data_IF_651247308055
#
_entry.id   IF_651247308055
#
_cell.length_a   1.000
_cell.length_b   1.000
_cell.length_c   1.000
_cell.angle_alpha   90.00
_cell.angle_beta   90.00
_cell.angle_gamma   90.00
#
_symmetry.space_group_name_H-M   'P 1'
#
loop_
_entity.id
_entity.type
_entity.pdbx_description
1 polymer ?
#
# COMPACT_ATOMS: atom_id res chain seq x y z
N UNK A 1 34.06 20.26 -18.74
CA UNK A 1 33.51 20.73 -17.54
C UNK A 1 32.36 20.84 -17.34
N UNK A 2 31.51 21.33 -18.51
CA UNK A 2 29.61 21.47 -18.63
C UNK A 2 28.80 19.92 -18.10
N UNK A 3 29.13 18.94 -18.65
CA UNK A 3 28.63 17.76 -18.14
C UNK A 3 28.53 17.49 -17.22
N UNK A 4 29.56 17.77 -16.73
CA UNK A 4 29.29 17.10 -14.79
C UNK A 4 28.26 17.86 -13.82
N UNK A 5 28.45 19.36 -13.86
CA UNK A 5 27.11 19.08 -13.22
C UNK A 5 26.11 19.55 -13.61
N UNK A 6 25.57 19.52 -14.91
CA UNK A 6 24.32 18.87 -15.56
C UNK A 6 23.82 17.57 -14.53
N UNK A 7 24.90 16.41 -15.34
CA UNK A 7 24.46 14.97 -14.46
C UNK A 7 24.31 14.94 -12.95
N UNK A 8 25.41 15.53 -12.10
CA UNK A 8 25.07 16.38 -10.43
C UNK A 8 23.61 16.48 -10.44
N UNK A 9 23.18 17.60 -10.79
CA UNK A 9 21.78 18.40 -10.80
C UNK A 9 20.71 17.63 -10.91
N UNK A 10 20.76 16.34 -12.04
CA UNK A 10 19.92 15.50 -12.63
C UNK A 10 19.59 14.49 -11.18
N UNK A 11 20.55 13.82 -10.72
CA UNK A 11 20.78 12.84 -9.94
C UNK A 11 20.40 13.04 -8.71
N UNK A 12 20.68 14.43 -8.27
CA UNK A 12 19.97 15.31 -6.56
C UNK A 12 18.85 15.58 -6.85
N UNK A 13 18.33 16.02 -8.31
CA UNK A 13 16.69 16.11 -8.99
C UNK A 13 15.97 14.88 -8.56
N UNK A 14 16.49 13.57 -9.25
CA UNK A 14 15.84 12.41 -9.30
C UNK A 14 16.14 11.75 -7.66
N UNK A 15 16.63 12.08 -6.86
CA UNK A 15 16.59 11.55 -5.52
C UNK A 15 15.52 11.97 -4.77
N UNK A 16 15.70 13.54 -4.86
CA UNK A 16 14.51 14.35 -4.22
C UNK A 16 13.00 13.99 -4.65
N UNK A 17 12.71 13.27 -5.85
CA UNK A 17 11.58 13.52 -7.00
C UNK A 17 11.01 12.00 -5.73
N UNK A 18 12.48 11.27 -5.95
CA UNK A 18 11.80 9.71 -5.08
C UNK A 18 11.16 9.96 -3.85
N UNK A 19 12.11 10.83 -2.93
CA UNK A 19 11.35 10.70 -1.68
C UNK A 19 10.39 11.81 -1.38
N UNK A 20 10.30 12.79 -2.72
CA UNK A 20 8.82 13.55 -2.80
C UNK A 20 7.96 12.88 -2.90
N UNK A 21 7.61 11.91 -3.74
CA UNK A 21 6.34 10.66 -4.16
C UNK A 21 6.32 10.19 -2.85
N UNK A 22 6.68 9.53 -2.07
CA UNK A 22 6.92 8.84 -1.00
C UNK A 22 6.06 9.62 0.10
N UNK A 23 6.91 11.13 0.57
CA UNK A 23 6.22 11.51 1.29
C UNK A 23 4.81 12.67 0.67
N UNK A 24 4.74 12.88 -0.35
CA UNK A 24 3.42 12.71 -0.81
C UNK A 24 2.42 11.89 -0.50
N UNK A 25 2.75 10.65 -0.84
CA UNK A 25 2.00 9.78 -0.16
C UNK A 25 1.19 9.40 1.04
N UNK A 26 2.64 9.48 1.98
CA UNK A 26 2.21 9.29 3.35
C UNK A 26 1.01 10.74 3.85
N UNK A 27 1.45 11.33 3.65
CA UNK A 27 0.57 12.96 3.35
C UNK A 27 -1.26 12.72 3.02
N UNK A 28 -1.18 11.71 2.24
CA UNK A 28 -2.34 11.24 1.96
C UNK A 28 -2.95 9.72 2.47
N UNK A 29 -2.45 9.40 2.84
CA UNK A 29 -2.77 7.80 3.53
C UNK A 29 -3.18 8.19 5.39
N UNK A 30 -2.43 9.88 5.53
CA UNK A 30 -3.06 10.19 7.06
C UNK A 30 -4.40 10.93 6.63
N UNK A 31 -5.70 10.26 6.80
CA UNK A 31 -6.70 10.42 6.51
C UNK A 31 -7.47 11.65 7.52
N UNK A 32 -6.79 11.94 8.71
CA UNK A 32 -7.93 12.19 9.88
C UNK A 32 -7.31 13.20 10.22
N UNK A 33 -6.17 13.09 10.66
CA UNK A 33 -5.34 14.68 11.03
C UNK A 33 -3.72 14.44 9.83
N UNK A 34 -3.75 15.29 9.25
CA UNK A 34 -2.92 15.20 8.41
C UNK A 34 -1.82 15.82 8.92
N UNK A 35 -0.06 15.17 8.52
CA UNK A 35 0.93 15.57 9.35
C UNK A 35 1.42 16.84 9.00
N UNK A 36 1.93 18.02 9.37
CA UNK A 36 2.82 18.98 8.75
C UNK A 36 3.75 18.80 8.16
N UNK A 37 3.73 19.38 7.33
CA UNK A 37 5.52 19.25 6.30
C UNK A 37 6.64 19.40 7.05
N UNK A 38 6.79 20.42 8.32
CA UNK A 38 8.16 20.52 9.34
C UNK A 38 8.72 19.21 9.63
N UNK A 39 7.80 18.75 10.22
CA UNK A 39 7.98 17.12 10.95
C UNK A 39 8.43 16.30 9.88
N UNK A 40 7.96 16.31 8.89
CA UNK A 40 8.17 15.13 7.90
C UNK A 40 9.92 15.81 7.70
N UNK A 41 9.61 16.80 6.91
CA UNK A 41 11.13 17.39 6.43
C UNK A 41 12.35 16.92 7.44
N UNK A 42 12.10 17.70 8.88
CA UNK A 42 13.08 16.62 10.04
C UNK A 42 13.49 15.82 10.23
N UNK A 43 12.65 14.58 10.12
CA UNK A 43 12.29 12.97 9.83
C UNK A 43 13.48 12.65 8.74
N UNK A 44 12.96 13.51 7.51
CA UNK A 44 13.75 13.04 6.34
C UNK A 44 15.16 13.26 6.45
N UNK A 45 15.40 14.38 6.94
CA UNK A 45 17.04 15.10 6.75
C UNK A 45 17.37 13.86 8.14
N UNK A 46 16.98 13.97 9.23
CA UNK A 46 17.11 12.89 10.33
C UNK A 46 17.96 11.30 9.82
N UNK A 47 16.92 10.78 8.87
CA UNK A 47 17.34 9.39 7.66
C UNK A 47 18.23 9.88 6.95
N UNK A 48 18.38 10.98 6.46
CA UNK A 48 19.65 11.26 5.26
C UNK A 48 20.81 11.06 6.41
N UNK A 49 20.93 11.15 7.56
CA UNK A 49 22.34 11.17 8.64
C UNK A 49 22.34 9.64 8.71
N UNK A 50 21.78 8.58 8.61
CA UNK A 50 21.51 7.41 8.91
C UNK A 50 22.26 6.51 8.02
N UNK A 51 22.79 6.72 7.38
CA UNK A 51 23.59 6.37 6.56
C UNK A 51 25.31 6.30 6.40
N UNK A 52 25.78 7.61 7.61
CA UNK A 52 27.01 7.25 8.18
C UNK A 52 27.20 6.57 9.08
N UNK A 53 25.83 6.25 10.37
CA UNK A 53 25.86 5.44 11.21
C UNK A 53 26.69 3.83 10.10
N UNK A 54 25.78 3.57 9.16
CA UNK A 54 25.81 2.32 8.42
C UNK A 54 27.51 2.67 7.55
N UNK A 55 27.93 3.37 7.45
CA UNK A 55 28.97 3.43 6.95
C UNK A 55 30.16 3.14 8.08
N UNK A 56 30.00 3.63 9.15
CA UNK A 56 30.82 3.04 10.15
C UNK A 56 31.03 1.70 10.75
N UNK A 57 29.44 0.94 10.98
CA UNK A 57 29.48 -0.62 11.23
C UNK A 57 30.62 -1.28 9.92
N UNK A 58 29.84 -0.47 8.69
CA UNK A 58 30.78 -1.17 7.55
C UNK A 58 32.18 -1.75 7.32
N UNK A 59 32.71 -0.38 8.13
CA UNK A 59 34.13 -0.15 8.18
C UNK A 59 34.74 -1.34 9.52
N UNK A 60 34.12 -1.36 10.50
CA UNK A 60 34.41 -2.31 11.29
C UNK A 60 34.37 -4.16 10.48
N UNK A 61 32.82 -4.20 9.95
CA UNK A 61 32.82 -5.65 9.29
C UNK A 61 34.62 -5.89 8.70
N UNK A 62 34.94 -4.88 7.36
CA UNK A 62 35.91 -4.66 6.67
C UNK A 62 37.48 -4.99 7.48
N UNK A 63 37.17 -4.22 8.69
CA UNK A 63 38.46 -4.35 9.63
C UNK A 63 38.47 -5.59 9.85
N UNK A 64 37.50 -6.49 10.58
CA UNK A 64 37.46 -7.71 10.78
C UNK A 64 37.49 -8.54 9.60
N UNK A 65 37.62 -8.35 8.52
CA UNK A 65 37.95 -9.58 7.42
C UNK A 65 36.61 -9.89 7.16
N UNK A 66 35.44 -9.61 7.33
CA UNK A 66 33.60 -10.36 7.21
C UNK A 66 33.31 -9.07 5.93
N UNK A 67 33.05 -9.95 5.00
CA UNK A 67 32.68 -9.11 3.70
C UNK A 67 32.26 -10.35 2.91
N UNK A 68 31.99 -10.06 1.68
CA UNK A 68 31.16 -11.03 0.47
C UNK A 68 32.56 -11.40 0.33
N UNK A 69 32.38 -12.75 -0.33
CA UNK A 69 33.84 -13.50 -0.68
C UNK A 69 33.27 -14.71 -1.96
N UNK A 70 31.94 -14.32 -2.73
CA UNK A 70 31.28 -15.12 -3.65
C UNK A 70 31.13 -16.51 -3.31
N UNK A 71 30.98 -16.99 -1.80
CA UNK A 71 30.59 -18.37 -1.61
C UNK A 71 28.89 -17.98 -1.45
N UNK A 72 28.17 -18.47 -1.65
CA UNK A 72 26.75 -18.56 -1.69
C UNK A 72 26.58 -18.73 0.19
N UNK A 73 27.09 -19.41 0.73
CA UNK A 73 26.77 -19.23 2.49
C UNK A 73 27.00 -17.97 3.21
N UNK A 74 28.60 -17.71 2.38
CA UNK A 74 29.20 -16.71 3.44
C UNK A 74 28.48 -15.22 2.92
N UNK A 75 27.60 -14.74 1.60
CA UNK A 75 27.25 -13.98 0.90
C UNK A 75 25.82 -13.62 1.51
N UNK A 76 25.12 -15.28 1.33
CA UNK A 76 23.47 -14.85 1.41
C UNK A 76 23.87 -14.32 3.31
N UNK A 77 24.90 -14.74 4.20
CA UNK A 77 24.48 -14.68 5.76
C UNK A 77 25.36 -13.17 6.00
N UNK A 78 26.24 -12.39 5.04
CA UNK A 78 26.70 -11.02 4.89
C UNK A 78 25.70 -10.41 4.59
N UNK A 79 24.56 -10.75 3.56
CA UNK A 79 23.30 -9.96 3.18
C UNK A 79 22.61 -9.80 4.19
N UNK A 80 22.22 -10.83 4.98
CA UNK A 80 21.24 -10.50 6.14
C UNK A 80 21.82 -10.45 7.66
N UNK A 81 23.03 -10.52 7.63
CA UNK A 81 23.61 -9.63 9.15
C UNK A 81 24.23 -8.62 9.10
N UNK A 82 25.34 -8.01 7.63
CA UNK A 82 26.33 -7.59 7.41
C UNK A 82 25.26 -6.58 6.67
N UNK A 83 24.64 -6.16 5.37
CA UNK A 83 24.34 -5.56 4.97
C UNK A 83 22.04 -5.28 5.77
N UNK A 84 21.31 -6.39 5.91
CA UNK A 84 20.41 -5.75 6.22
C UNK A 84 19.74 -5.51 7.68
N UNK A 85 20.81 -5.85 8.64
CA UNK A 85 21.02 -6.08 9.73
C UNK A 85 21.56 -4.51 10.48
N UNK A 86 22.33 -3.78 9.76
CA UNK A 86 23.32 -2.43 9.84
C UNK A 86 22.50 -1.70 9.10
N UNK A 87 21.60 -2.05 8.70
CA UNK A 87 21.19 -0.94 7.36
C UNK A 87 19.49 -0.63 8.76
N UNK A 88 19.26 -1.41 8.46
CA UNK A 88 17.68 -1.63 9.44
C UNK A 88 18.21 -0.81 10.94
N UNK A 89 18.96 -1.28 11.24
CA UNK A 89 19.83 -0.61 12.78
C UNK A 89 20.23 0.69 12.40
N UNK A 90 20.55 1.05 11.52
CA UNK A 90 21.15 2.73 11.53
C UNK A 90 20.06 3.54 11.44
N UNK A 91 19.14 3.00 10.91
CA UNK A 91 17.84 3.77 10.20
C UNK A 91 16.88 3.74 11.62
N UNK A 92 16.85 2.37 12.51
CA UNK A 92 15.84 2.78 13.70
C UNK A 92 16.54 3.59 14.79
N UNK A 93 18.06 4.04 14.97
CA UNK A 93 18.67 4.68 15.45
C UNK A 93 17.57 6.27 14.86
N UNK A 94 17.59 6.84 14.07
CA UNK A 94 17.09 8.25 13.33
C UNK A 94 16.11 8.36 13.53
N UNK A 95 14.66 6.60 14.12
CA UNK A 95 13.74 6.49 14.16
C UNK A 95 13.30 6.81 15.49
N UNK A 96 14.29 6.58 16.30
CA UNK A 96 14.30 6.66 17.98
C UNK A 96 14.59 8.19 18.00
N UNK A 97 15.51 8.98 17.87
CA UNK A 97 15.19 10.12 17.36
C UNK A 97 14.33 11.15 17.21
N UNK A 98 13.52 10.63 15.89
CA UNK A 98 12.25 11.38 15.52
C UNK A 98 11.72 11.08 16.57
N UNK A 99 11.07 9.73 17.17
CA UNK A 99 9.70 9.62 17.83
C UNK A 99 10.17 10.75 19.08
N UNK A 100 11.71 10.94 19.66
CA UNK A 100 11.71 11.67 20.39
C UNK A 100 11.84 12.68 20.90
N UNK A 101 12.50 13.26 19.44
CA UNK A 101 11.62 14.38 19.20
C UNK A 101 10.28 15.26 18.98
N UNK A 102 9.50 14.19 18.41
CA UNK A 102 7.94 14.83 18.00
C UNK A 102 6.97 13.68 18.93
N UNK A 103 7.25 12.95 19.63
CA UNK A 103 6.90 12.46 20.79
C UNK A 103 4.84 13.38 21.41
N UNK A 104 4.81 14.35 21.10
CA UNK A 104 3.68 15.19 21.69
C UNK A 104 3.33 15.62 20.44
N UNK A 105 3.83 15.01 19.37
CA UNK A 105 2.69 15.20 17.70
C UNK A 105 2.35 14.06 16.87
N UNK A 106 3.05 13.24 17.82
CA UNK A 106 2.39 11.62 17.87
C UNK A 106 1.21 11.23 18.18
N UNK A 107 0.22 11.71 17.85
CA UNK A 107 -1.16 11.04 18.49
C UNK A 107 -2.29 10.70 18.19
N UNK A 108 -1.60 9.46 16.22
CA UNK A 108 -2.57 8.62 16.03
C UNK A 108 -1.55 7.38 15.84
N UNK A 109 -1.95 6.21 15.64
CA UNK A 109 -1.51 4.67 15.40
C UNK A 109 -0.52 4.96 14.21
N UNK A 110 -0.91 5.98 13.27
CA UNK A 110 -0.63 5.90 11.88
C UNK A 110 1.15 6.73 11.89
N UNK A 111 1.01 7.82 12.82
CA UNK A 111 2.60 8.62 12.76
C UNK A 111 3.37 7.68 13.00
N UNK A 112 3.47 6.72 13.78
CA UNK A 112 4.64 6.12 13.91
C UNK A 112 5.34 5.52 13.38
N UNK A 113 4.01 4.85 11.86
CA UNK A 113 4.67 4.51 10.71
C UNK A 113 5.09 5.71 9.65
N UNK A 114 4.45 6.63 10.04
CA UNK A 114 4.40 7.64 8.92
C UNK A 114 6.09 8.12 9.41
N UNK A 115 6.20 8.42 10.69
CA UNK A 115 7.62 8.73 10.70
C UNK A 115 8.87 8.26 10.50
N UNK A 116 8.54 6.59 11.04
CA UNK A 116 9.60 5.79 10.31
C UNK A 116 9.88 5.65 9.03
N UNK A 117 8.72 5.63 8.46
CA UNK A 117 8.85 5.69 6.86
C UNK A 117 9.73 6.80 6.66
N UNK A 118 9.51 7.81 6.95
CA UNK A 118 10.29 9.29 6.42
C UNK A 118 11.71 9.07 6.87
N UNK A 119 11.95 8.71 7.87
CA UNK A 119 13.77 8.01 8.08
C UNK A 119 14.15 7.23 7.36
N UNK A 120 13.60 6.59 6.62
CA UNK A 120 13.75 5.19 5.60
C UNK A 120 13.58 5.70 4.44
N UNK A 121 12.87 7.00 4.08
CA UNK A 121 12.66 7.94 2.71
C UNK A 121 14.04 8.47 3.09
N UNK A 122 14.74 9.22 3.83
CA UNK A 122 15.96 9.85 4.16
C UNK A 122 17.29 8.93 3.85
N UNK A 123 17.21 7.68 4.59
CA UNK A 123 18.14 6.79 4.15
C UNK A 123 18.49 6.58 2.68
N UNK A 124 17.07 6.04 2.19
CA UNK A 124 17.04 5.76 0.69
C UNK A 124 17.36 6.63 -0.27
N UNK A 125 17.07 8.23 -0.15
CA UNK A 125 17.40 9.11 -0.76
C UNK A 125 18.73 9.53 -0.98
N UNK A 126 19.84 9.33 0.24
CA UNK A 126 20.82 9.30 0.17
C UNK A 126 21.42 7.63 -0.97
N UNK A 127 21.04 6.71 -0.40
CA UNK A 127 21.74 5.55 -1.47
C UNK A 127 21.23 5.89 -2.82
N UNK A 128 19.89 6.46 -3.35
CA UNK A 128 19.34 6.54 -4.30
C UNK A 128 20.30 7.25 -5.12
N UNK A 129 20.74 8.49 -4.80
CA UNK A 129 21.82 9.55 -5.31
C UNK A 129 23.07 8.83 -5.36
N UNK A 130 23.92 7.98 -4.80
CA UNK A 130 25.07 6.79 -4.91
C UNK A 130 24.31 6.10 -5.80
N UNK A 131 23.02 5.40 -6.34
CA UNK A 131 22.95 4.29 -6.93
C UNK A 131 23.12 5.47 -8.59
N UNK A 132 21.92 6.29 -8.42
CA UNK A 132 21.99 6.91 -10.15
C UNK A 132 23.56 7.68 -10.50
N UNK A 133 24.38 7.82 -9.49
CA UNK A 133 25.82 8.15 -9.52
C UNK A 133 26.46 6.81 -10.23
N UNK A 134 26.17 5.19 -9.90
CA UNK A 134 27.28 4.38 -10.74
C UNK A 134 26.32 3.80 -11.67
N UNK A 135 24.85 4.00 -11.81
CA UNK A 135 24.23 3.26 -12.75
C UNK A 135 23.61 4.37 -13.74
N UNK A 136 23.29 5.51 -13.83
CA UNK A 136 22.79 6.97 -13.94
C UNK A 136 21.60 7.15 -13.70
N UNK A 137 20.68 7.78 -14.18
CA UNK A 137 19.31 8.18 -13.82
C UNK A 137 18.10 6.78 -14.46
N UNK A 138 18.74 6.08 -15.48
CA UNK A 138 17.72 5.42 -16.24
C UNK A 138 17.41 4.11 -14.64
N UNK A 139 18.23 3.94 -13.57
CA UNK A 139 17.41 3.23 -12.65
C UNK A 139 16.53 3.93 -11.50
N UNK A 140 16.14 5.63 -11.77
CA UNK A 140 15.14 6.08 -11.19
C UNK A 140 13.98 5.81 -10.94
N UNK A 141 12.90 5.15 -11.92
CA UNK A 141 11.83 4.17 -11.67
C UNK A 141 11.61 3.12 -10.60
N UNK A 142 12.64 1.97 -10.50
CA UNK A 142 13.02 0.53 -9.72
C UNK A 142 13.02 1.28 -8.69
N UNK A 143 14.49 1.68 -8.94
CA UNK A 143 14.59 2.24 -6.83
C UNK A 143 13.53 3.09 -6.32
N UNK A 144 12.80 3.93 -7.06
CA UNK A 144 12.01 4.70 -6.21
C UNK A 144 10.97 4.08 -5.62
N UNK A 145 10.12 2.68 -6.93
CA UNK A 145 8.76 2.01 -6.95
C UNK A 145 9.48 0.70 -5.89
N UNK A 146 10.43 0.14 -6.54
CA UNK A 146 11.57 -0.86 -5.39
C UNK A 146 12.03 -0.72 -4.25
N UNK A 147 13.23 -0.16 -4.19
CA UNK A 147 14.34 -0.21 -3.35
C UNK A 147 13.99 0.67 -2.15
N UNK A 148 13.10 2.17 -2.49
CA UNK A 148 12.43 2.79 -1.72
C UNK A 148 11.12 2.46 -1.16
N UNK A 149 10.55 1.68 -1.70
CA UNK A 149 9.72 1.21 -1.05
C UNK A 149 10.35 -0.21 0.04
N UNK A 150 10.95 -0.94 -0.15
CA UNK A 150 11.43 -2.12 0.51
C UNK A 150 11.95 -1.47 2.05
N UNK A 151 13.11 -0.38 1.75
CA UNK A 151 13.32 0.31 2.74
C UNK A 151 11.98 0.81 3.96
N UNK A 152 11.37 1.68 3.55
CA UNK A 152 9.91 1.75 4.11
C UNK A 152 9.33 0.78 4.88
N UNK A 153 9.39 -0.53 3.91
CA UNK A 153 8.42 -1.82 4.56
C UNK A 153 9.21 -1.93 5.63
N UNK A 154 10.23 -2.46 5.60
CA UNK A 154 11.35 -3.24 6.93
C UNK A 154 11.42 -2.03 7.90
N UNK A 155 11.97 -0.78 7.73
CA UNK A 155 11.76 -0.05 9.01
C UNK A 155 10.36 -0.09 9.71
N UNK A 156 9.29 0.17 8.74
CA UNK A 156 8.12 0.51 9.60
C UNK A 156 7.70 -0.84 9.76
N UNK A 157 7.94 -1.68 9.45
CA UNK A 157 7.83 -3.37 10.13
C UNK A 157 8.06 -3.42 11.49
N UNK A 158 9.04 -3.24 11.46
CA UNK A 158 10.27 -3.08 13.29
C UNK A 158 9.83 -2.09 13.98
N UNK A 159 9.34 -0.82 13.55
CA UNK A 159 8.14 0.27 14.80
C UNK A 159 6.95 -0.24 14.76
N UNK A 160 6.14 -0.72 14.07
CA UNK A 160 4.75 -1.57 13.99
C UNK A 160 5.01 -2.84 15.15
N UNK A 161 6.32 -3.58 15.09
CA UNK A 161 6.81 -4.57 16.10
C UNK A 161 6.23 -3.97 17.48
N UNK A 162 7.20 -2.74 17.96
CA UNK A 162 7.85 -1.87 19.24
C UNK A 162 6.39 -1.41 19.66
N UNK A 163 5.34 -1.07 18.60
CA UNK A 163 4.47 -0.47 18.93
C UNK A 163 2.74 -1.08 19.19
N UNK A 164 2.64 -2.32 18.84
CA UNK A 164 1.97 -3.23 18.21
C UNK A 164 1.35 -3.68 19.64
N UNK A 165 1.60 -4.13 20.71
CA UNK A 165 0.97 -4.30 21.28
C UNK A 165 0.42 -2.80 22.31
N UNK A 166 1.64 -1.72 22.84
CA UNK A 166 0.78 -0.25 23.31
C UNK A 166 -0.55 -0.10 22.09
N UNK A 167 -0.23 -0.01 20.89
CA UNK A 167 -1.70 0.40 19.75
C UNK A 167 -2.83 -0.14 20.31
N UNK A 168 -2.46 -1.88 19.27
CA UNK A 168 -3.67 -2.90 19.40
C UNK A 168 -3.98 -4.11 20.59
N UNK A 169 -2.98 -3.52 21.35
CA UNK A 169 -3.13 -4.78 22.67
C UNK A 169 -2.97 -5.90 21.86
N UNK A 170 -2.04 -6.16 21.16
CA UNK A 170 -2.17 -7.43 20.23
C UNK A 170 -0.77 -7.90 20.64
N UNK A 171 -0.58 -9.46 20.94
CA UNK A 171 1.01 -10.40 20.79
C UNK A 171 1.27 -10.41 22.36
N UNK A 172 2.70 -10.61 22.18
CA UNK A 172 3.76 -9.78 23.69
C UNK A 172 4.42 -8.94 23.36
N UNK A 173 4.83 -7.71 24.08
CA UNK A 173 5.88 -6.41 23.18
C UNK A 173 7.17 -7.30 22.64
N UNK A 174 7.89 -8.01 23.54
CA UNK A 174 8.92 -8.52 23.35
C UNK A 174 9.13 -9.51 22.55
N UNK A 175 8.22 -10.52 22.13
CA UNK A 175 7.78 -11.30 20.76
C UNK A 175 7.58 -10.29 19.62
N UNK A 176 6.94 -9.81 19.87
CA UNK A 176 6.21 -8.29 18.38
C UNK A 176 7.45 -7.56 17.96
N UNK A 177 8.67 -7.40 18.61
CA UNK A 177 10.07 -6.50 18.68
C UNK A 177 10.60 -7.52 18.01
N UNK A 178 11.21 -8.96 18.70
CA UNK A 178 12.50 -10.02 18.31
C UNK A 178 11.90 -10.38 16.44
N UNK A 179 10.40 -10.45 16.42
CA UNK A 179 9.71 -11.33 15.20
C UNK A 179 9.45 -10.39 13.67
N UNK A 180 9.59 -8.82 14.05
CA UNK A 180 9.16 -8.29 13.39
C UNK A 180 10.73 -7.53 13.11
N UNK A 181 11.97 -7.59 13.62
CA UNK A 181 13.06 -7.16 13.59
C UNK A 181 13.92 -8.15 12.39
N UNK A 182 13.30 -9.49 13.05
CA UNK A 182 14.08 -10.56 12.50
C UNK A 182 13.66 -10.21 10.82
N UNK A 183 12.32 -10.45 10.69
CA UNK A 183 11.82 -10.70 9.50
C UNK A 183 11.96 -9.44 7.89
N UNK A 184 12.41 -8.20 9.21
CA UNK A 184 12.85 -7.03 8.28
C UNK A 184 14.22 -6.74 8.14
N UNK A 185 15.00 -7.43 8.77
CA UNK A 185 16.56 -7.51 8.72
C UNK A 185 16.49 -8.29 7.96
N UNK A 186 15.85 -9.82 7.16
CA UNK A 186 15.85 -10.92 6.65
C UNK A 186 14.89 -10.65 5.65
N UNK A 187 14.11 -9.65 5.11
CA UNK A 187 13.43 -9.12 4.30
C UNK A 187 14.38 -8.02 3.50
N UNK A 188 14.95 -7.60 3.97
CA UNK A 188 16.01 -6.61 3.32
C UNK A 188 17.27 -7.25 2.60
N UNK A 189 18.23 -7.97 3.72
CA UNK A 189 19.55 -8.70 3.60
C UNK A 189 18.73 -9.79 2.36
N UNK A 190 17.78 -10.34 2.28
CA UNK A 190 17.05 -11.54 1.06
C UNK A 190 16.77 -10.40 -0.10
N UNK A 191 16.30 -9.49 -0.17
CA UNK A 191 16.07 -8.38 -1.52
C UNK A 191 17.32 -8.12 -2.24
N UNK A 192 18.45 -7.42 -1.32
CA UNK A 192 19.49 -7.57 -1.76
C UNK A 192 20.39 -8.42 -2.19
N UNK A 193 20.34 -9.58 -1.45
CA UNK A 193 20.97 -10.47 -1.97
C UNK A 193 20.31 -11.31 -3.00
N UNK A 194 19.37 -11.27 -3.85
CA UNK A 194 18.71 -11.31 -4.95
C UNK A 194 18.95 -10.74 -5.71
N UNK A 195 19.07 -9.12 -5.75
CA UNK A 195 18.98 -8.60 -6.56
C UNK A 195 20.54 -8.08 -7.01
N UNK A 196 21.45 -8.74 -5.98
CA UNK A 196 22.98 -8.50 -6.28
C UNK A 196 23.52 -9.71 -7.18
N UNK A 197 22.90 -10.72 -6.48
CA UNK A 197 23.32 -12.27 -7.18
C UNK A 197 22.67 -12.55 -8.65
N UNK A 198 23.50 -12.97 -9.37
CA UNK A 198 23.24 -12.91 -10.88
C UNK A 198 23.34 -14.66 -11.54
N UNK A 199 23.79 -15.28 -9.89
CA UNK A 199 24.54 -16.73 -10.80
C UNK A 199 23.65 -17.50 -11.37
N UNK A 200 22.40 -17.32 -11.20
CA UNK A 200 20.75 -17.95 -10.98
C UNK A 200 19.55 -17.31 -12.19
N UNK A 201 20.50 -15.88 -12.89
CA UNK A 201 19.59 -15.29 -14.04
C UNK A 201 18.33 -14.61 -13.17
N UNK A 202 17.08 -15.31 -14.32
CA UNK A 202 15.67 -14.74 -13.76
C UNK A 202 15.10 -15.48 -12.21
N UNK A 203 16.11 -16.19 -11.89
CA UNK A 203 15.07 -17.37 -10.50
C UNK A 203 16.12 -15.73 -9.49
N UNK A 204 16.76 -15.30 -9.52
CA UNK A 204 16.65 -14.27 -8.28
C UNK A 204 15.83 -13.10 -8.59
N UNK A 205 15.58 -12.92 -9.73
CA UNK A 205 14.65 -11.44 -9.87
C UNK A 205 13.00 -12.13 -9.91
N UNK A 206 13.14 -13.11 -9.78
CA UNK A 206 11.46 -13.74 -9.41
C UNK A 206 11.64 -13.92 -7.98
N UNK A 207 12.34 -14.01 -7.14
CA UNK A 207 12.65 -14.19 -5.50
C UNK A 207 12.49 -12.45 -4.82
N UNK A 208 13.31 -11.88 -5.56
CA UNK A 208 13.34 -10.40 -5.12
C UNK A 208 12.04 -9.72 -5.08
N UNK A 209 11.39 -10.17 -6.21
CA UNK A 209 9.90 -9.42 -6.84
C UNK A 209 8.98 -10.28 -5.68
N UNK A 210 9.18 -12.03 -4.98
CA UNK A 210 8.30 -12.15 -4.12
C UNK A 210 8.20 -11.83 -2.76
N UNK A 211 9.11 -11.20 -2.73
CA UNK A 211 9.71 -10.85 -1.55
C UNK A 211 9.03 -9.13 -1.26
N UNK A 212 9.22 -8.55 -2.52
CA UNK A 212 8.90 -7.46 -2.41
C UNK A 212 7.18 -6.97 -2.44
N UNK A 213 6.50 -8.30 -3.45
CA UNK A 213 5.39 -8.25 -3.10
C UNK A 213 4.53 -9.09 -1.64
N UNK A 214 4.91 -9.60 -0.95
CA UNK A 214 5.00 -9.82 0.24
C UNK A 214 4.77 -9.06 1.05
N UNK A 215 6.20 -8.35 1.25
CA UNK A 215 6.35 -6.95 1.88
C UNK A 215 5.22 -6.28 1.76
N UNK A 216 4.96 -5.89 0.66
CA UNK A 216 3.95 -4.46 0.07
C UNK A 216 2.69 -5.32 0.47
N UNK A 217 2.17 -6.06 0.88
CA UNK A 217 0.64 -6.53 1.13
C UNK A 217 0.81 -6.84 2.64
N UNK A 218 1.81 -6.74 3.20
CA UNK A 218 2.22 -7.08 4.75
C UNK A 218 2.00 -5.63 5.49
N UNK A 219 3.02 -4.72 5.06
CA UNK A 219 2.89 -3.32 5.06
C UNK A 219 1.30 -2.58 4.56
N UNK A 220 1.00 -2.82 3.94
CA UNK A 220 -0.48 -1.92 3.50
C UNK A 220 -1.72 -2.55 5.00
N UNK A 221 -1.69 -4.00 5.20
CA UNK A 221 -2.15 -4.42 6.02
C UNK A 221 -1.59 -3.59 7.53
N UNK A 222 -0.59 -3.18 7.64
CA UNK A 222 -0.10 -2.38 8.93
C UNK A 222 -0.58 -0.87 8.67
N UNK A 223 -0.30 -0.33 7.85
CA UNK A 223 -1.31 0.95 7.26
C UNK A 223 -2.48 0.97 7.63
N UNK A 224 -3.07 -0.25 7.04
CA UNK A 224 -4.58 -0.40 7.37
C UNK A 224 -5.31 -0.59 9.00
N UNK A 225 -4.35 -1.29 9.77
CA UNK A 225 -4.64 -1.20 11.15
C UNK A 225 -4.63 -0.11 12.05
N UNK A 226 -3.30 0.67 11.46
CA UNK A 226 -3.01 2.10 12.21
C UNK A 226 -4.35 3.17 11.80
N UNK A 227 -4.38 3.36 10.63
CA UNK A 227 -5.86 4.02 10.04
C UNK A 227 -7.07 3.47 10.86
N UNK A 228 -7.71 2.21 10.87
CA UNK A 228 -8.49 1.70 11.84
C UNK A 228 -8.90 2.39 13.49
N UNK A 229 -7.72 2.64 14.10
CA UNK A 229 -7.22 2.42 15.72
C UNK A 229 -6.95 4.05 15.63
N UNK A 230 -7.22 5.47 14.58
CA UNK A 230 -7.28 6.60 14.52
C UNK A 230 -7.52 7.20 15.63
N UNK A 231 -7.92 7.93 16.58
CA UNK A 231 -8.69 8.55 17.60
C UNK A 231 -9.30 9.60 16.65
N UNK A 232 -8.98 10.45 15.49
CA UNK A 232 -9.66 11.03 15.13
C UNK A 232 -10.87 10.82 13.86
N UNK A 233 -10.97 9.27 14.18
CA UNK A 233 -11.82 8.72 13.24
C UNK A 233 -12.81 9.03 12.55
N UNK A 234 -13.17 9.34 11.70
CA UNK A 234 -14.62 9.65 11.12
C UNK A 234 -14.83 9.41 9.80
N UNK A 235 -16.00 8.33 9.25
CA UNK A 235 -16.19 8.27 8.07
C UNK A 235 -16.70 9.22 6.59
N UNK A 236 -16.87 10.42 6.95
CA UNK A 236 -16.90 11.45 6.25
C UNK A 236 -15.68 11.77 5.64
N UNK A 237 -14.53 11.88 6.41
CA UNK A 237 -12.64 12.10 5.69
C UNK A 237 -12.51 10.92 4.61
N UNK A 238 -13.15 9.65 4.43
CA UNK A 238 -12.61 8.64 3.67
C UNK A 238 -12.37 8.79 2.20
N UNK A 239 -12.26 9.82 1.58
CA UNK A 239 -12.23 10.14 0.22
C UNK A 239 -11.00 10.10 -0.63
N UNK A 240 -10.07 8.86 -0.61
CA UNK A 240 -9.23 9.63 -1.33
C UNK A 240 -8.32 8.40 -1.77
N UNK A 241 -9.05 7.09 -1.78
CA UNK A 241 -8.38 5.77 -2.59
C UNK A 241 -8.52 5.91 -4.21
N UNK A 242 -9.26 6.22 -4.82
CA UNK A 242 -8.46 6.76 -6.29
C UNK A 242 -8.02 8.27 -6.37
N UNK A 243 -8.14 9.10 -5.35
CA UNK A 243 -6.98 10.40 -5.43
C UNK A 243 -5.16 10.13 -5.25
N UNK A 244 -5.23 8.91 -4.47
CA UNK A 244 -3.80 8.33 -3.56
C UNK A 244 -3.21 7.58 -5.31
N UNK A 245 -4.22 6.80 -6.34
CA UNK A 245 -3.88 5.91 -7.25
C UNK A 245 -3.66 6.81 -8.27
N UNK A 246 -4.06 7.58 -8.28
CA UNK A 246 -3.75 8.81 -9.46
C UNK A 246 -2.40 9.65 -9.41
N UNK A 247 -2.86 9.88 -7.95
CA UNK A 247 -1.28 10.21 -7.50
C UNK A 247 -0.17 9.74 -8.03
N UNK A 248 0.08 8.58 -7.11
CA UNK A 248 1.04 7.44 -7.41
C UNK A 248 1.42 7.62 -8.77
N UNK A 249 0.04 7.30 -9.56
CA UNK A 249 0.04 7.22 -11.27
C UNK A 249 1.15 8.22 -12.06
N UNK A 250 0.83 9.44 -11.44
CA UNK A 250 0.94 10.93 -11.92
C UNK A 250 2.63 10.91 -10.83
N UNK A 251 3.10 10.67 -9.91
CA UNK A 251 4.90 10.66 -9.74
C UNK A 251 5.57 9.09 -10.48
N UNK A 252 4.64 8.06 -11.30
CA UNK A 252 5.26 6.96 -11.98
C UNK A 252 5.64 7.68 -13.29
N UNK A 253 4.33 8.60 -13.76
CA UNK A 253 4.55 9.08 -14.92
C UNK A 253 6.03 9.82 -15.07
N UNK A 254 5.86 10.67 -13.98
CA UNK A 254 7.01 11.60 -13.83
C UNK A 254 8.23 11.16 -13.63
N UNK A 255 8.69 9.96 -13.32
CA UNK A 255 9.84 8.98 -13.12
C UNK A 255 10.45 8.88 -14.59
N UNK A 256 9.19 8.35 -15.29
CA UNK A 256 9.72 7.46 -16.99
C UNK A 256 9.84 8.74 -17.59
N UNK A 257 8.74 9.76 -17.72
CA UNK A 257 9.17 11.24 -18.42
C UNK A 257 10.87 11.54 -18.21
N UNK A 258 11.52 11.98 -16.67
CA UNK A 258 12.91 12.05 -16.43
C UNK A 258 13.61 10.96 -16.92
N UNK A 259 13.16 9.61 -16.85
CA UNK A 259 13.93 8.46 -17.74
C UNK A 259 14.49 8.51 -19.09
N UNK A 260 13.17 9.19 -19.74
CA UNK A 260 12.90 9.37 -21.39
C UNK A 260 13.88 10.26 -21.88
N UNK A 261 14.06 11.86 -20.96
CA UNK A 261 14.32 12.75 -21.62
C UNK A 261 16.21 12.37 -21.62
N UNK A 262 16.42 11.84 -19.96
CA UNK A 262 17.77 11.28 -19.33
C UNK A 262 18.43 10.93 -20.82
N UNK A 263 17.17 9.19 -21.24
CA UNK A 263 18.11 8.73 -22.24
C UNK A 263 17.80 9.61 -23.79
N UNK A 264 17.26 10.37 -24.03
CA UNK A 264 17.38 11.27 -25.20
C UNK A 264 18.92 12.53 -25.23
N UNK A 265 19.25 12.75 -23.91
CA UNK A 265 20.64 13.73 -23.87
C UNK A 265 21.59 12.45 -24.29
N UNK A 266 21.54 11.45 -23.17
CA UNK A 266 22.65 10.72 -23.24
C UNK A 266 22.93 9.57 -24.38
N UNK A 267 21.80 9.26 -25.17
CA UNK A 267 21.82 8.34 -26.73
C UNK A 267 21.02 9.18 -27.62
N UNK A 268 20.06 8.75 -28.45
CA UNK A 268 19.55 9.15 -29.15
C UNK A 268 17.74 9.27 -28.75
N UNK A 269 17.11 9.29 -29.62
CA UNK A 269 15.45 9.38 -30.04
C UNK A 269 15.14 7.80 -30.04
N UNK A 270 16.00 7.20 -30.82
CA UNK A 270 14.98 5.55 -31.11
C UNK A 270 15.27 5.01 -30.13
N UNK A 271 16.98 4.71 -29.67
CA UNK A 271 16.94 4.03 -28.18
C UNK A 271 15.89 4.38 -27.51
N UNK A 272 15.85 5.56 -27.01
CA UNK A 272 14.97 6.11 -25.56
C UNK A 272 13.92 5.59 -26.29
N UNK A 273 13.01 5.74 -27.15
CA UNK A 273 11.54 5.24 -27.35
C UNK A 273 11.63 3.61 -27.17
N UNK A 274 12.84 2.40 -27.58
CA UNK A 274 12.44 1.22 -27.40
C UNK A 274 12.50 0.94 -26.20
N UNK A 275 13.61 1.66 -24.51
CA UNK A 275 14.03 2.00 -23.89
C UNK A 275 12.68 1.77 -22.82
N UNK A 276 11.78 3.20 -23.34
CA UNK A 276 10.41 3.23 -22.57
C UNK A 276 9.60 2.29 -22.91
N UNK A 277 9.30 1.76 -24.23
CA UNK A 277 8.30 0.75 -23.88
C UNK A 277 8.96 -0.72 -23.50
N UNK A 278 10.45 -1.05 -23.57
CA UNK A 278 10.20 -1.83 -22.92
C UNK A 278 10.17 -1.95 -21.76
N UNK A 279 10.48 -0.36 -20.44
CA UNK A 279 10.13 -0.25 -19.19
C UNK A 279 8.76 -0.17 -18.98
N UNK A 280 7.83 -0.11 -19.44
CA UNK A 280 6.48 0.13 -19.48
C UNK A 280 5.91 -1.69 -19.52
N UNK A 281 6.59 -2.48 -20.45
CA UNK A 281 6.28 -3.80 -20.52
C UNK A 281 6.53 -4.66 -19.37
N UNK A 282 8.09 -4.23 -18.87
CA UNK A 282 8.83 -5.30 -18.04
C UNK A 282 8.46 -4.64 -16.41
N UNK A 283 8.13 -3.62 -16.22
CA UNK A 283 8.03 -2.94 -14.96
C UNK A 283 6.38 -2.90 -14.77
N UNK A 284 5.89 -2.34 -15.91
CA UNK A 284 4.33 -1.34 -15.60
C UNK A 284 3.27 -2.04 -15.43
N UNK A 285 2.96 -3.39 -15.72
CA UNK A 285 1.94 -4.09 -14.86
C UNK A 285 2.65 -4.07 -13.22
N UNK A 286 3.37 -4.61 -12.49
CA UNK A 286 3.61 -4.71 -11.59
C UNK A 286 3.90 -3.46 -10.73
N UNK A 287 4.04 -2.44 -11.25
CA UNK A 287 3.94 -1.23 -10.67
C UNK A 287 2.00 -0.84 -10.84
N UNK A 288 1.57 -0.73 -11.69
CA UNK A 288 0.06 -0.85 -11.71
C UNK A 288 -0.18 -1.60 -10.48
N UNK A 289 0.20 -2.83 -10.47
CA UNK A 289 -0.78 -4.03 -9.48
C UNK A 289 0.07 -3.26 -8.00
N UNK A 290 0.91 -2.58 -7.40
CA UNK A 290 1.46 -2.18 -6.10
C UNK A 290 0.83 -0.98 -5.80
N UNK A 291 0.83 -0.27 -7.50
CA UNK A 291 -0.36 1.42 -6.87
C UNK A 291 -1.65 1.09 -6.54
N UNK A 292 -2.54 0.06 -7.28
CA UNK A 292 -3.31 -0.34 -6.64
C UNK A 292 -3.75 -1.08 -5.28
N UNK A 293 -2.78 -2.10 -5.39
CA UNK A 293 -2.19 -2.01 -3.40
C UNK A 293 -2.69 -1.31 -2.62
N UNK A 294 -1.49 0.00 -3.05
CA UNK A 294 -1.02 0.65 -1.75
C UNK A 294 -1.97 1.73 -1.63
N UNK A 295 -2.74 1.86 -2.71
CA UNK A 295 -4.04 2.94 -2.46
C UNK A 295 -5.01 2.33 -2.22
N UNK A 296 -5.73 0.83 -1.51
CA UNK A 296 -6.69 0.30 -0.90
C UNK A 296 -6.82 -0.35 0.40
N UNK A 297 -7.65 0.27 0.78
CA UNK A 297 -7.76 -0.03 2.81
C UNK A 297 -9.02 -0.78 3.03
N UNK A 298 -9.10 -1.31 4.04
CA UNK A 298 -10.25 -1.83 4.09
C UNK A 298 -10.56 -1.24 5.76
N UNK A 299 -11.23 0.18 5.60
CA UNK A 299 -11.14 0.79 6.72
C UNK A 299 -12.84 0.79 7.70
N UNK A 300 -12.47 0.29 8.61
CA UNK A 300 -13.29 -0.27 9.83
C UNK A 300 -12.82 0.21 11.13
N UNK A 301 -13.75 0.94 11.80
CA UNK A 301 -13.42 1.72 13.05
C UNK A 301 -13.46 0.54 14.27
N UNK A 302 -12.13 0.86 14.91
CA UNK A 302 -11.62 -0.06 16.13
C UNK A 302 -11.35 -0.99 15.33
N UNK A 303 -11.19 -1.68 14.17
CA UNK A 303 -11.47 -3.39 13.60
C UNK A 303 -9.85 -4.13 13.35
N UNK A 304 -8.83 -4.83 14.48
CA UNK A 304 -7.71 -5.03 14.06
C UNK A 304 -8.03 -6.20 13.48
N UNK A 305 -7.07 -5.97 11.95
CA UNK A 305 -7.12 -7.28 10.56
C UNK A 305 -5.51 -8.23 11.43
N UNK A 306 -5.79 -9.38 11.49
CA UNK A 306 -4.52 -10.30 11.64
C UNK A 306 -3.87 -10.34 10.48
N UNK A 307 -2.14 -9.62 10.60
CA UNK A 307 -1.85 -9.73 9.71
C UNK A 307 -1.13 -11.12 8.82
N UNK A 308 -1.09 -11.30 7.61
CA UNK A 308 -1.36 -12.93 6.80
C UNK A 308 -0.03 -12.31 5.67
N UNK A 309 0.78 -13.32 5.53
CA UNK A 309 1.66 -13.67 4.40
C UNK A 309 0.69 -13.87 3.28
N UNK A 310 0.91 -12.73 2.35
CA UNK A 310 0.36 -13.36 1.26
C UNK A 310 0.60 -12.01 0.29
N UNK A 311 0.36 -12.07 -1.37
CA UNK A 311 0.57 -11.54 -2.36
C UNK A 311 -0.59 -10.78 -2.44
N UNK A 312 -0.14 -9.46 -3.26
CA UNK A 312 -1.20 -8.35 -2.79
C UNK A 312 -2.13 -8.32 -4.03
N UNK A 313 -2.54 -9.84 -4.96
CA UNK A 313 -3.91 -10.03 -5.71
C UNK A 313 -3.93 -11.31 -5.58
N UNK A 314 -5.39 -11.94 -5.95
CA UNK A 314 -5.43 -12.84 -5.97
C UNK A 314 -6.29 -13.39 -6.92
N UNK A 315 -6.69 -14.49 -7.26
CA UNK A 315 -7.37 -15.33 -8.42
C UNK A 315 -8.83 -15.57 -7.63
N UNK A 316 -9.56 -14.53 -8.35
CA UNK A 316 -11.30 -14.60 -7.60
C UNK A 316 -12.32 -15.52 -8.69
N UNK A 317 -13.22 -16.19 -7.90
CA UNK A 317 -14.18 -16.65 -8.66
C UNK A 317 -15.49 -15.94 -8.13
N UNK A 318 -15.98 -14.82 -7.74
CA UNK A 318 -16.74 -14.19 -7.62
C UNK A 318 -17.45 -13.21 -8.11
N UNK A 319 -17.10 -12.90 -9.67
CA UNK A 319 -17.33 -11.70 -10.35
C UNK A 319 -17.11 -10.44 -10.03
N UNK A 320 -16.47 -10.42 -8.70
CA UNK A 320 -15.85 -9.61 -8.09
C UNK A 320 -14.26 -8.61 -8.47
N UNK A 321 -13.94 -9.54 -9.91
CA UNK A 321 -12.32 -9.20 -10.40
C UNK A 321 -11.93 -7.71 -11.10
N UNK A 322 -11.09 -7.72 -10.57
CA UNK A 322 -10.33 -6.30 -11.47
C UNK A 322 -9.93 -6.25 -12.79
N UNK A 323 -8.95 -7.50 -12.72
CA UNK A 323 -8.54 -7.61 -13.96
C UNK A 323 -9.52 -9.19 -14.62
N UNK A 324 -9.46 -8.72 -15.82
CA UNK A 324 -9.94 -10.56 -16.53
C UNK A 324 -8.89 -10.57 -17.70
N UNK A 325 -8.52 -11.55 -17.65
CA UNK A 325 -7.39 -12.00 -18.70
C UNK A 325 -8.26 -12.99 -19.61
N UNK A 326 -8.93 -12.70 -20.83
CA UNK A 326 -9.33 -13.11 -21.80
C UNK A 326 -9.73 -14.79 -21.99
N UNK A 327 -8.04 -14.75 -22.42
CA UNK A 327 -7.62 -16.35 -23.01
C UNK A 327 -7.39 -16.75 -22.01
N UNK A 328 -7.25 -17.13 -20.72
CA UNK A 328 -6.91 -17.92 -19.85
C UNK A 328 -7.96 -18.04 -18.57
N UNK A 329 -9.42 -17.22 -18.84
CA UNK A 329 -10.41 -16.85 -17.80
C UNK A 329 -10.03 -16.70 -16.68
N UNK A 330 -8.62 -16.01 -16.42
CA UNK A 330 -8.23 -15.93 -15.03
C UNK A 330 -8.69 -14.58 -14.96
N UNK A 331 -9.25 -14.21 -13.19
CA UNK A 331 -10.02 -13.38 -12.95
C UNK A 331 -9.29 -13.02 -11.67
N UNK A 332 -8.96 -11.90 -11.82
CA UNK A 332 -7.42 -10.74 -10.60
C UNK A 332 -8.54 -10.29 -9.82
N UNK A 333 -8.36 -10.19 -8.42
CA UNK A 333 -8.45 -9.00 -7.59
C UNK A 333 -7.63 -8.78 -6.60
N UNK A 334 -7.17 -7.27 -6.44
CA UNK A 334 -6.15 -6.91 -6.21
C UNK A 334 -6.61 -6.66 -4.58
N UNK A 335 -6.24 -6.88 -3.55
CA UNK A 335 -6.76 -6.85 -2.04
C UNK A 335 -6.81 -5.63 -1.54
N UNK A 336 -7.73 -5.67 -0.91
CA UNK A 336 -8.08 -3.82 -0.14
C UNK A 336 -9.24 -3.93 -1.08
N UNK A 337 -9.70 -2.64 -0.62
CA UNK A 337 -11.15 -2.01 -1.29
C UNK A 337 -11.09 -1.14 -2.18
N UNK A 338 -11.82 -0.93 -3.16
CA UNK A 338 -11.75 -0.30 -4.46
C UNK A 338 -12.50 1.13 -4.39
N UNK A 339 -12.01 1.98 -4.76
CA UNK A 339 -13.49 3.09 -4.71
C UNK A 339 -14.76 2.66 -4.77
N UNK A 340 -15.48 2.04 -5.32
CA UNK A 340 -16.56 1.58 -5.73
C UNK A 340 -17.27 0.90 -4.65
N UNK A 341 -16.31 0.22 -3.82
CA UNK A 341 -16.36 -0.47 -2.46
C UNK A 341 -16.47 0.60 -0.94
N UNK A 342 -15.98 1.63 -1.50
CA UNK A 342 -15.84 2.50 -0.21
C UNK A 342 -16.99 3.61 -0.03
N UNK A 343 -17.72 3.89 -1.46
CA UNK A 343 -18.24 4.79 -1.30
C UNK A 343 -19.28 5.32 -0.55
N UNK A 344 -20.21 3.82 -0.26
CA UNK A 344 -21.67 3.85 1.22
C UNK A 344 -20.55 3.95 2.41
N UNK A 345 -19.24 3.84 2.91
CA UNK A 345 -19.00 3.76 3.70
C UNK A 345 -19.31 5.22 4.03
N UNK A 346 -19.61 6.56 3.34
CA UNK A 346 -19.37 7.43 4.08
C UNK A 346 -21.15 7.88 4.27
N UNK A 347 -21.82 6.64 4.26
CA UNK A 347 -23.92 7.05 4.19
C UNK A 347 -23.97 6.14 5.52
N UNK A 348 -22.97 5.52 6.34
CA UNK A 348 -23.43 4.82 7.55
C UNK A 348 -23.94 5.81 8.43
N UNK A 349 -24.76 4.82 9.13
CA UNK A 349 -25.84 5.51 10.28
C UNK A 349 -26.63 7.12 9.93
N UNK A 350 -26.48 7.31 8.12
CA UNK A 350 -27.34 8.20 7.15
C UNK A 350 -28.62 7.50 6.94
N UNK A 351 -29.43 8.46 7.04
CA UNK A 351 -30.77 8.36 5.89
C UNK A 351 -30.78 8.10 4.19
N UNK A 352 -30.85 7.52 3.63
CA UNK A 352 -30.38 7.55 1.97
C UNK A 352 -31.78 7.26 1.57
N UNK A 353 -32.19 7.78 0.28
CA UNK A 353 -33.56 6.80 -0.54
C UNK A 353 -32.69 5.67 -1.37
N UNK A 354 -33.20 4.48 -1.45
CA UNK A 354 -33.02 3.50 -2.28
C UNK A 354 -33.48 3.32 -3.50
N UNK A 355 -33.30 3.51 -5.00
CA UNK A 355 -34.20 3.67 -5.66
C UNK A 355 -33.60 2.33 -6.42
N UNK A 356 -35.16 1.90 -6.86
CA UNK A 356 -34.82 0.52 -8.52
C UNK A 356 -34.14 1.17 -9.45
N UNK A 357 -33.18 0.84 -9.98
CA UNK A 357 -32.51 0.96 -11.31
C UNK A 357 -33.56 1.08 -12.35
N UNK A 358 -34.31 -0.51 -12.41
CA UNK A 358 -35.37 -0.96 -13.14
C UNK A 358 -36.50 -1.16 -12.68
N UNK A 359 -37.49 0.00 -12.84
CA UNK A 359 -38.84 -0.03 -12.35
C UNK A 359 -39.93 -1.00 -12.63
N UNK A 360 -39.65 -1.57 -13.86
CA UNK A 360 -40.78 -2.75 -14.56
C UNK A 360 -40.61 -4.35 -13.94
N UNK A 361 -39.35 -4.50 -13.20
CA UNK A 361 -38.82 -5.30 -12.78
C UNK A 361 -38.68 -5.75 -11.01
N UNK A 362 -38.64 -4.58 -10.59
CA UNK A 362 -38.33 -3.85 -8.72
C UNK A 362 -39.00 -5.38 -7.94
N UNK A 363 -38.20 -5.33 -7.08
CA UNK A 363 -38.97 -5.74 -5.98
C UNK A 363 -39.13 -4.53 -4.81
N UNK A 364 -38.41 -3.49 -4.63
CA UNK A 364 -39.31 -2.13 -3.78
C UNK A 364 -40.30 -1.79 -4.84
N UNK A 365 -40.50 -1.68 -5.86
CA UNK A 365 -41.34 -0.82 -6.79
C UNK A 365 -41.22 0.83 -7.02
N UNK A 366 -40.78 1.27 -5.67
CA UNK A 366 -41.29 2.88 -5.45
C UNK A 366 -39.58 3.15 -4.90
N UNK A 367 -39.19 4.20 -4.77
CA UNK A 367 -37.75 4.53 -4.17
C UNK A 367 -38.30 4.91 -2.45
N UNK A 368 -37.45 4.01 -1.92
CA UNK A 368 -37.59 3.75 -0.18
C UNK A 368 -36.84 4.41 0.42
N UNK A 369 -36.97 5.19 1.69
CA UNK A 369 -36.27 5.49 2.78
C UNK A 369 -35.66 4.55 3.45
N UNK A 370 -33.75 4.71 3.38
CA UNK A 370 -33.52 3.24 4.45
C UNK A 370 -32.61 4.05 5.24
N UNK A 371 -31.63 3.32 6.18
CA UNK A 371 -30.44 3.37 6.85
C UNK A 371 -29.73 3.03 6.40
N UNK A 372 -28.21 2.96 6.24
CA UNK A 372 -26.96 2.01 6.28
C UNK A 372 -26.84 2.21 7.50
N UNK A 373 -26.79 1.04 7.89
CA UNK A 373 -26.54 0.57 9.84
C UNK A 373 -25.05 0.09 9.94
N UNK A 374 -24.28 -0.73 8.95
CA UNK A 374 -23.24 -1.51 9.65
C UNK A 374 -22.22 -1.58 7.79
N UNK A 375 -21.34 -1.70 7.93
CA UNK A 375 -20.45 -2.64 6.77
C UNK A 375 -20.18 -3.61 7.93
N UNK A 376 -20.14 -4.64 6.62
CA UNK A 376 -19.24 -6.20 6.90
C UNK A 376 -18.47 -6.19 5.84
N UNK A 377 -17.28 -7.54 6.48
CA UNK A 377 -16.68 -7.94 5.17
C UNK A 377 -16.94 -9.70 5.73
N UNK A 378 -17.06 -10.38 4.00
CA UNK A 378 -17.53 -11.04 4.34
C UNK A 378 -16.47 -12.48 3.66
N UNK A 379 -16.79 -13.45 3.72
CA UNK A 379 -15.79 -14.70 4.13
C UNK A 379 -14.99 -14.80 2.90
N UNK A 380 -15.04 -14.27 1.77
CA UNK A 380 -14.59 -14.36 0.35
C UNK A 380 -14.10 -12.88 0.23
N UNK A 381 -13.86 -12.01 1.00
CA UNK A 381 -13.36 -10.94 1.20
C UNK A 381 -14.16 -9.97 -0.17
N UNK A 382 -15.23 -9.68 0.42
CA UNK A 382 -16.88 -8.63 0.04
C UNK A 382 -16.68 -8.15 0.85
N UNK A 383 -17.14 -6.74 0.43
CA UNK A 383 -17.82 -5.97 1.11
C UNK A 383 -19.42 -5.72 0.97
N UNK A 384 -19.66 -5.63 1.88
CA UNK A 384 -21.39 -5.06 1.73
C UNK A 384 -21.81 -4.42 3.16
N UNK A 385 -22.82 -4.01 2.90
CA UNK A 385 -23.28 -2.87 4.10
C UNK A 385 -24.99 -3.57 4.28
N UNK A 386 -24.83 -3.37 5.81
CA UNK A 386 -26.62 -3.87 5.99
C UNK A 386 -27.79 -2.63 5.71
N UNK A 387 -28.58 -2.57 5.38
CA UNK A 387 -29.66 -1.73 5.20
C UNK A 387 -30.63 -2.07 6.30
N UNK A 388 -31.68 -0.98 6.55
CA UNK A 388 -32.55 -1.01 7.15
C UNK A 388 -33.67 -0.07 6.52
N UNK A 389 -34.75 -0.75 6.13
CA UNK A 389 -36.11 -0.15 5.19
C UNK A 389 -37.24 0.90 6.38
N UNK A 390 -37.01 1.97 6.36
CA UNK A 390 -38.54 2.63 7.19
C UNK A 390 -39.80 2.32 7.07
N UNK A 391 -40.04 1.64 5.98
CA UNK A 391 -41.16 1.19 5.41
C UNK A 391 -41.81 -0.06 6.15
N UNK A 392 -42.70 0.03 6.98
CA UNK A 392 -43.49 -0.42 8.53
C UNK A 392 -43.78 -2.35 8.05
N UNK A 393 -43.65 -2.72 6.30
CA UNK A 393 -43.82 -3.88 5.67
C UNK A 393 -42.84 -4.46 5.09
N UNK A 394 -41.48 -3.88 5.08
CA UNK A 394 -40.38 -4.49 4.56
C UNK A 394 -39.94 -4.69 5.07
N UNK A 395 -39.92 -6.16 6.52
CA UNK A 395 -39.05 -6.67 7.20
C UNK A 395 -38.81 -6.87 8.57
N UNK A 396 -39.35 -6.38 9.57
CA UNK A 396 -39.50 -6.16 10.85
C UNK A 396 -38.22 -7.48 11.49
N UNK A 397 -37.81 -8.63 10.72
CA UNK A 397 -37.08 -9.73 10.65
C UNK A 397 -36.47 -10.15 9.23
N UNK A 398 -36.37 -9.25 8.75
CA UNK A 398 -35.45 -9.79 7.34
C UNK A 398 -34.11 -8.91 7.40
N UNK A 399 -32.72 -9.46 7.46
CA UNK A 399 -31.39 -8.83 7.06
C UNK A 399 -31.60 -8.55 5.47
N UNK A 400 -31.32 -7.27 4.96
CA UNK A 400 -30.94 -6.99 3.73
C UNK A 400 -29.38 -6.05 3.54
N UNK A 401 -28.89 -6.19 2.73
CA UNK A 401 -27.38 -5.81 2.77
C UNK A 401 -27.10 -5.46 0.92
N UNK A 402 -26.20 -4.14 0.91
CA UNK A 402 -26.51 -3.68 -0.27
C UNK A 402 -24.71 -3.69 -0.46
N UNK A 403 -24.55 -4.39 -1.71
CA UNK A 403 -22.95 -4.27 -2.26
C UNK A 403 -23.15 -3.81 -3.62
N UNK A 404 -21.84 -2.70 -3.30
CA UNK A 404 -21.31 -2.06 -4.09
C UNK A 404 -21.24 -2.62 -5.64
N UNK A 405 -21.67 -2.18 -6.77
CA UNK A 405 -21.29 -2.73 -7.99
C UNK A 405 -19.98 -2.22 -8.78
N UNK A 406 -19.16 -2.97 -8.44
CA UNK A 406 -17.75 -2.50 -9.46
C UNK A 406 -17.32 -2.60 -10.78
N UNK A 407 -18.29 -3.05 -11.37
CA UNK A 407 -18.12 -3.31 -12.91
C UNK A 407 -19.60 -2.70 -14.00
N UNK A 408 -19.21 -2.42 -15.11
CA UNK A 408 -20.60 -1.97 -16.05
C UNK A 408 -20.36 -0.95 -15.55
N UNK A 409 -22.38 -0.73 -15.69
CA UNK A 409 -22.50 0.53 -14.79
C UNK A 409 -22.72 0.69 -13.69
N UNK A 410 -21.80 1.35 -12.79
CA UNK A 410 -21.67 1.22 -11.54
C UNK A 410 -22.26 2.84 -10.68
N UNK A 411 -22.34 4.02 -11.23
CA UNK A 411 -23.40 5.21 -11.34
C UNK A 411 -24.66 5.28 -12.32
N UNK A 412 -25.57 5.87 -11.04
CA UNK A 412 -26.93 6.26 -12.49
C UNK A 412 -26.04 8.08 -12.60
N UNK A 413 -26.84 8.39 -13.61
CA UNK A 413 -26.62 10.32 -13.90
C UNK A 413 -25.13 11.01 -13.65
N UNK A 414 -23.59 9.70 -13.23
CA UNK A 414 -22.68 10.27 -13.01
C UNK A 414 -22.45 10.53 -11.67
N UNK A 415 -23.52 10.26 -10.58
CA UNK A 415 -23.73 11.13 -9.24
C UNK A 415 -24.05 9.84 -8.40
N UNK A 416 -24.97 8.98 -8.91
CA UNK A 416 -25.60 7.71 -8.19
C UNK A 416 -25.21 6.53 -8.18
N UNK A 417 -24.37 6.27 -6.92
CA UNK A 417 -23.73 4.60 -6.90
C UNK A 417 -24.85 3.75 -7.15
N UNK A 418 -24.19 2.49 -7.80
CA UNK A 418 -25.17 1.69 -8.40
C UNK A 418 -25.16 0.38 -6.81
N UNK A 419 -25.81 -0.11 -6.17
CA UNK A 419 -25.68 -1.56 -5.27
C UNK A 419 -26.65 -2.38 -5.98
N UNK A 420 -26.24 -4.22 -5.45
CA UNK A 420 -27.14 -4.93 -5.45
C UNK A 420 -27.35 -5.16 -4.22
N UNK A 421 -28.76 -5.17 -4.23
CA UNK A 421 -29.63 -5.49 -3.21
C UNK A 421 -29.85 -6.82 -2.81
N UNK A 422 -29.57 -7.35 -1.65
CA UNK A 422 -29.36 -8.61 -1.24
C UNK A 422 -29.92 -9.00 0.02
N UNK A 423 -30.92 -10.17 0.06
CA UNK A 423 -31.36 -10.67 1.13
C UNK A 423 -30.82 -11.78 1.71
N UNK A 424 -30.40 -11.83 2.64
CA UNK A 424 -29.62 -12.64 3.67
C UNK A 424 -31.22 -14.05 4.27
N UNK A 425 -30.77 -15.38 4.53
CA UNK A 425 -31.55 -16.00 4.71
C UNK A 425 -31.50 -16.30 6.17
N UNK A 426 -32.59 -16.40 6.90
CA UNK A 426 -33.01 -16.15 7.87
C UNK A 426 -31.87 -17.20 9.29
N UNK A 427 -31.17 -18.21 8.67
CA UNK A 427 -30.45 -18.65 9.23
C UNK A 427 -28.93 -18.25 9.73
N UNK A 428 -28.30 -17.20 9.08
CA UNK A 428 -26.97 -16.67 9.20
C UNK A 428 -27.08 -15.89 10.50
N UNK A 429 -26.52 -16.07 11.63
CA UNK A 429 -26.01 -15.70 13.15
C UNK A 429 -24.98 -14.80 12.12
N UNK A 430 -23.76 -15.00 11.55
CA UNK A 430 -22.44 -14.08 11.14
C UNK A 430 -22.06 -14.03 9.62
N UNK A 431 -22.24 -13.03 9.14
CA UNK A 431 -22.39 -12.37 7.69
C UNK A 431 -20.63 -12.57 7.44
N UNK A 432 -19.55 -13.34 8.60
CA UNK A 432 -18.00 -12.91 8.01
C UNK A 432 -17.81 -14.36 7.59
N UNK A 433 -18.79 -15.25 7.88
CA UNK A 433 -18.42 -16.72 7.50
C UNK A 433 -19.58 -17.52 6.07
N UNK A 434 -20.01 -16.00 5.91
CA UNK A 434 -21.02 -16.15 4.70
C UNK A 434 -20.12 -15.60 3.02
N UNK A 435 -20.66 -16.85 2.28
CA UNK A 435 -20.04 -16.51 0.43
C UNK A 435 -21.15 -15.83 -0.08
N UNK A 436 -20.53 -14.49 -0.62
CA UNK A 436 -21.47 -13.15 -1.46
C UNK A 436 -22.24 -14.77 -2.50
N UNK A 437 -22.33 -15.99 -3.05
CA UNK A 437 -22.77 -16.80 -4.05
C UNK A 437 -24.00 -17.37 -3.01
N UNK A 438 -24.01 -17.17 -1.93
CA UNK A 438 -25.02 -17.88 -0.79
C UNK A 438 -26.16 -16.87 -0.67
N UNK A 439 -25.83 -15.50 -1.00
CA UNK A 439 -27.10 -14.65 -1.32
C UNK A 439 -27.64 -14.26 -2.06
N UNK A 440 -29.22 -14.40 -1.84
CA UNK A 440 -30.40 -14.04 -3.29
C UNK A 440 -30.30 -12.35 -3.40
N UNK A 441 -29.49 -11.90 -5.26
CA UNK A 441 -29.87 -10.69 -5.41
C UNK A 441 -31.25 -10.54 -5.92
N UNK A 442 -31.82 -9.38 -5.23
CA UNK A 442 -33.36 -9.21 -5.24
C UNK A 442 -33.28 -8.30 -6.45
N UNK A 443 -32.18 -6.97 -6.59
CA UNK A 443 -32.19 -6.16 -7.57
C UNK A 443 -31.24 -5.35 -7.70
N UNK A 444 -31.16 -4.68 -8.76
CA UNK A 444 -30.08 -3.29 -8.83
C UNK A 444 -30.60 -1.98 -8.23
N UNK A 445 -29.96 -1.87 -7.47
CA UNK A 445 -30.47 -0.36 -6.79
C UNK A 445 -29.67 0.80 -6.98
N UNK A 446 -30.15 2.19 -7.11
CA UNK A 446 -28.90 3.49 -6.89
C UNK A 446 -28.97 4.13 -5.86
N UNK A 447 -28.35 4.78 -4.80
CA UNK A 447 -28.64 5.21 -3.60
C UNK A 447 -28.33 7.10 -3.82
N UNK A 448 -29.53 7.60 -3.79
CA UNK A 448 -29.57 8.81 -3.77
C UNK A 448 -29.24 9.05 -1.73
N UNK A 449 -29.10 10.62 -1.66
CA UNK A 449 -28.75 10.87 -0.20
C UNK A 449 -28.83 12.11 -0.23
#
# INVERSE_FOLDING_TARGET
MSDSKITLFFMAFAAIVSATMWIDYFRRIDVFEREKIWPLITALIIGCCTPSICLFFYSLLHKAGIGENGKFLNDFLYAIFGVGLNEEFSKIIGVVVVITIFRKKIDEPIDYLIYAGVVAIGFAMIENFKYFSLYGIKVITPRTFYSSLEHIINTTLIVYGFYRYKLFKKGKPVVNVLVASFVAIASHGLFDFFLMDTSYGYLTAFFSIMIYLIGINFWVQMLNNANNFSSFFDYDKIHYTYKIFLRLLFWYSLTIVITFVNNIIVSDLRTSVSKFFFALFSDGFLFWVVMLRVSRFKIYKQKYFNLKIQFPFYITKNKDEDLKIPFLNIRIKVRGENYMEHIPTKYIDKSIIVCPVNSTTSFLNIPVNATITNKYLLFDDVVVYSVVFNHIGIGENNLFLLKPKTRGRTEIDGIYPVEGLYKVNNEVVDLSKVDIKSLKLLEWVYLKV
#
